data_IF_010615972858
#
_entry.id   IF_010615972858
#
_cell.length_a   1.000
_cell.length_b   1.000
_cell.length_c   1.000
_cell.angle_alpha   90.00
_cell.angle_beta   90.00
_cell.angle_gamma   90.00
#
_symmetry.space_group_name_H-M   'P 1'
#
loop_
_entity.id
_entity.type
_entity.pdbx_description
1 polymer ?
#
# COMPACT_ATOMS: atom_id res chain seq x y z
N UNK A 1 -17.63 6.39 -0.49
CA UNK A 1 -16.49 5.59 0.53
C UNK A 1 -16.38 6.81 1.26
N UNK A 2 -16.32 6.64 3.16
CA UNK A 2 -15.76 7.88 3.79
C UNK A 2 -14.30 7.64 3.12
N UNK A 3 -13.64 8.47 2.94
CA UNK A 3 -12.32 8.53 2.85
C UNK A 3 -11.17 8.11 3.99
N UNK A 4 -12.05 8.68 5.13
CA UNK A 4 -11.26 9.13 6.48
C UNK A 4 -11.61 7.81 7.57
N UNK A 5 -11.95 6.72 7.02
CA UNK A 5 -11.82 5.37 8.24
C UNK A 5 -10.70 5.03 8.63
N UNK A 6 -10.21 5.13 10.24
CA UNK A 6 -9.12 4.74 10.59
C UNK A 6 -8.69 3.06 10.06
N UNK A 7 -9.28 2.47 9.85
CA UNK A 7 -9.01 1.20 9.39
C UNK A 7 -8.75 0.68 8.03
N UNK A 8 -9.17 1.85 7.13
CA UNK A 8 -8.78 1.80 5.79
C UNK A 8 -7.26 2.89 6.24
N UNK A 9 -6.81 3.82 7.05
CA UNK A 9 -5.41 4.79 6.83
C UNK A 9 -4.53 3.15 7.41
N UNK A 10 -4.54 2.60 8.74
CA UNK A 10 -4.45 1.50 9.94
C UNK A 10 -3.73 -0.06 8.64
N UNK A 11 -4.85 0.21 7.63
CA UNK A 11 -4.29 -1.38 6.43
C UNK A 11 -3.41 -0.67 5.25
N UNK A 12 -3.75 0.70 5.21
CA UNK A 12 -2.29 1.02 4.11
C UNK A 12 -1.45 1.18 4.32
N UNK A 13 -0.94 1.77 5.51
CA UNK A 13 0.08 1.76 6.44
C UNK A 13 0.59 0.36 6.62
N UNK A 14 0.24 -0.14 6.94
CA UNK A 14 0.78 -2.22 7.14
C UNK A 14 0.92 -2.42 5.70
N UNK A 15 0.44 -2.47 4.40
CA UNK A 15 0.90 -2.76 3.66
C UNK A 15 1.73 -2.07 3.00
N UNK A 16 2.52 -0.68 3.31
CA UNK A 16 3.38 -0.31 2.91
C UNK A 16 4.62 -0.69 3.48
N UNK A 17 4.72 -1.11 5.00
CA UNK A 17 5.52 -1.54 5.64
C UNK A 17 5.48 -3.27 5.20
N UNK A 18 4.45 -3.89 4.84
CA UNK A 18 4.89 -5.10 4.22
C UNK A 18 5.69 -4.89 3.27
N UNK A 19 5.05 -4.62 1.86
CA UNK A 19 5.91 -3.66 1.04
C UNK A 19 7.46 -3.74 1.01
N UNK A 20 7.78 -2.96 1.90
CA UNK A 20 9.42 -2.76 2.48
C UNK A 20 10.04 -3.65 2.98
N UNK A 21 9.01 -4.71 3.41
CA UNK A 21 9.98 -5.96 3.99
C UNK A 21 10.20 -7.06 2.59
N UNK A 22 9.27 -7.07 1.77
CA UNK A 22 9.33 -8.03 0.99
C UNK A 22 10.03 -7.39 -0.21
N UNK A 23 10.23 -6.39 -0.12
CA UNK A 23 11.27 -5.75 -1.11
C UNK A 23 12.62 -6.08 -0.37
N UNK A 24 12.96 -6.29 0.45
CA UNK A 24 14.36 -6.50 1.70
C UNK A 24 14.33 -8.24 0.79
N UNK A 25 13.35 -8.84 1.64
CA UNK A 25 13.49 -10.06 0.88
C UNK A 25 13.27 -10.94 -0.50
N UNK A 26 13.77 -9.80 -0.96
CA UNK A 26 13.25 -10.35 -2.70
C UNK A 26 12.45 -11.01 -3.16
N UNK A 27 11.04 -10.63 -2.63
CA UNK A 27 9.45 -11.81 -2.39
C UNK A 27 8.97 -11.50 -3.82
N UNK A 28 9.17 -11.98 -5.15
CA UNK A 28 8.33 -11.02 -6.15
C UNK A 28 7.35 -11.01 -6.87
N UNK A 29 6.78 -12.41 -6.10
CA UNK A 29 4.92 -12.21 -6.05
C UNK A 29 4.41 -11.56 -5.31
N UNK A 30 5.10 -11.66 -3.69
CA UNK A 30 4.58 -10.77 -2.26
C UNK A 30 4.45 -9.33 -3.07
N UNK A 31 5.69 -8.78 -3.40
CA UNK A 31 5.77 -7.55 -4.28
C UNK A 31 4.86 -6.77 -4.99
N UNK A 32 4.46 -7.80 -6.32
CA UNK A 32 3.43 -7.68 -7.44
C UNK A 32 1.92 -7.34 -6.33
N UNK A 33 1.52 -8.41 -5.22
CA UNK A 33 0.71 -8.15 -4.94
C UNK A 33 0.14 -6.93 -3.93
N UNK A 34 1.26 -6.79 -2.97
CA UNK A 34 1.33 -5.40 -2.39
C UNK A 34 1.10 -4.44 -3.11
N UNK A 35 2.02 -4.21 -3.98
CA UNK A 35 1.94 -3.09 -4.73
C UNK A 35 0.49 -2.67 -6.04
N UNK A 36 -0.04 -3.95 -6.15
CA UNK A 36 -1.48 -4.34 -6.46
C UNK A 36 -2.24 -3.40 -5.65
N UNK A 37 -2.65 -4.24 -4.72
CA UNK A 37 -3.65 -3.58 -3.16
C UNK A 37 -2.84 -2.15 -3.05
N UNK A 38 -1.83 -1.27 -3.14
CA UNK A 38 -1.67 0.09 -2.63
C UNK A 38 -2.31 1.04 -4.13
N UNK A 39 -2.25 -0.01 -5.16
CA UNK A 39 -2.58 0.49 -6.21
C UNK A 39 -3.93 1.14 -6.10
N UNK A 40 -4.75 -0.14 -5.73
CA UNK A 40 -6.33 0.30 -5.45
C UNK A 40 -6.72 1.35 -4.84
N UNK A 41 -5.24 1.72 -3.30
CA UNK A 41 -5.71 2.25 -2.37
C UNK A 41 -5.33 3.76 -3.08
N UNK A 42 -4.58 4.03 -4.56
CA UNK A 42 -4.57 5.63 -5.16
C UNK A 42 -5.63 5.44 -5.97
N UNK A 43 -6.05 4.23 -6.84
CA UNK A 43 -7.24 4.48 -7.50
C UNK A 43 -8.49 4.71 -7.09
N UNK A 44 -8.69 4.89 -5.94
CA UNK A 44 -10.05 5.60 -5.41
C UNK A 44 -9.48 6.23 -4.42
N UNK A 45 -8.25 7.27 -4.39
CA UNK A 45 -8.03 8.22 -3.20
C UNK A 45 -8.16 7.49 -2.27
N UNK A 46 -8.39 6.84 -1.67
CA UNK A 46 -8.46 6.52 -0.12
C UNK A 46 -7.10 6.54 0.87
N UNK A 47 -6.90 7.87 1.34
CA UNK A 47 -6.16 8.24 2.50
C UNK A 47 -5.34 8.84 1.39
N UNK A 48 -5.04 9.13 0.25
CA UNK A 48 -4.23 9.82 -0.60
C UNK A 48 -3.23 10.98 0.16
N UNK A 49 -3.54 11.35 1.36
CA UNK A 49 -2.54 11.75 2.02
C UNK A 49 -1.27 11.13 2.39
N UNK A 50 -1.84 9.71 2.58
CA UNK A 50 -0.62 8.57 3.18
C UNK A 50 0.32 8.02 1.33
N UNK A 51 1.44 8.61 0.91
CA UNK A 51 2.25 8.50 -0.19
C UNK A 51 3.28 7.13 0.16
N UNK A 52 3.08 6.17 -0.99
CA UNK A 52 3.90 5.29 -0.61
C UNK A 52 4.59 5.53 -1.97
N UNK A 53 6.38 4.64 -1.98
CA UNK A 53 7.38 5.06 -3.16
C UNK A 53 7.39 3.80 -4.04
N UNK A 54 6.83 4.20 -5.25
CA UNK A 54 7.21 3.02 -6.34
C UNK A 54 8.81 3.39 -6.87
N UNK A 55 9.59 1.90 -6.64
CA UNK A 55 10.95 2.70 -7.28
C UNK A 55 10.47 2.60 -8.87
N UNK A 56 11.22 3.84 -9.34
CA UNK A 56 11.07 3.76 -11.00
C UNK A 56 12.07 2.46 -11.36
#
# INVERSE_FOLDING_TARGET
MKKNLKQTETGKKMFIRMLEIAKKSNEKDLIKFLEEVLSVYEKYDINGHIIWKKDK
#
